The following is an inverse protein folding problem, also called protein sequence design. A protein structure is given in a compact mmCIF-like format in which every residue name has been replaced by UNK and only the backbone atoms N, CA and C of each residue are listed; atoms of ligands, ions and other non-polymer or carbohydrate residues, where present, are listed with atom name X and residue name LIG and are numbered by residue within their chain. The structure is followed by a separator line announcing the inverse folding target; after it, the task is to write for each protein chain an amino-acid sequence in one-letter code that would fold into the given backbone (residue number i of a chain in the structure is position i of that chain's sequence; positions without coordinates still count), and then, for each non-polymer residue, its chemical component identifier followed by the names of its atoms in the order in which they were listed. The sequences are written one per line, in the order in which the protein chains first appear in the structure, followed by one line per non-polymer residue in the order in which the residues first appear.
data_IF_486183326979
#
_entry.id   IF_486183326979
#
_cell.length_a   1.000
_cell.length_b   1.000
_cell.length_c   1.000
_cell.angle_alpha   90.00
_cell.angle_beta   90.00
_cell.angle_gamma   90.00
#
_symmetry.space_group_name_H-M   'P 1'
#
loop_
_entity.id
_entity.type
_entity.pdbx_description
1 polymer ?
#
# COMPACT_ATOMS: atom_id res chain seq x y z
N UNK A 1 -23.14 -2.66 1.46
CA UNK A 1 -21.72 -2.83 2.07
C UNK A 1 -22.07 -3.02 3.22
N UNK A 2 -21.20 -3.96 4.15
CA UNK A 2 -21.59 -5.25 4.71
C UNK A 2 -20.76 -4.26 6.08
N UNK A 3 -21.36 -4.41 7.16
CA UNK A 3 -20.78 -3.81 8.61
C UNK A 3 -20.31 -5.04 9.55
N UNK A 4 -19.24 -5.05 10.01
CA UNK A 4 -18.85 -6.06 10.99
C UNK A 4 -18.22 -5.60 12.34
N UNK A 5 -18.76 -6.06 13.24
CA UNK A 5 -17.66 -5.94 14.68
C UNK A 5 -16.61 -7.09 15.14
N UNK A 6 -15.52 -6.85 14.74
CA UNK A 6 -14.32 -7.69 14.48
C UNK A 6 -13.12 -7.41 15.68
N UNK A 7 -12.75 -8.45 15.98
CA UNK A 7 -11.80 -8.23 17.45
C UNK A 7 -10.25 -7.64 16.63
N UNK A 8 -9.25 -6.81 16.78
CA UNK A 8 -8.33 -6.99 17.47
C UNK A 8 -7.28 -7.63 17.54
N UNK A 9 -6.69 -8.83 16.54
CA UNK A 9 -5.74 -9.79 16.91
C UNK A 9 -4.40 -9.85 17.15
N UNK A 10 -3.89 -8.61 16.75
CA UNK A 10 -2.58 -8.07 16.59
C UNK A 10 -2.21 -6.79 16.46
N UNK A 11 -1.29 -6.28 17.11
CA UNK A 11 -1.12 -4.96 16.56
C UNK A 11 0.71 -5.02 16.63
N UNK A 12 1.17 -4.63 15.75
CA UNK A 12 2.98 -4.16 15.34
C UNK A 12 3.07 -3.17 15.17
N UNK A 13 4.46 -2.35 15.39
CA UNK A 13 4.83 -1.36 14.91
C UNK A 13 5.23 -1.27 13.77
N UNK A 14 4.99 -0.77 12.81
CA UNK A 14 5.40 -1.20 11.43
C UNK A 14 6.92 0.23 11.18
N UNK A 15 6.27 1.42 11.25
CA UNK A 15 7.81 2.53 11.27
C UNK A 15 7.20 3.28 13.27
N UNK A 16 8.42 3.62 13.36
CA UNK A 16 8.58 5.35 14.14
C UNK A 16 7.21 5.72 13.87
N UNK A 17 5.78 5.93 13.15
CA UNK A 17 4.70 6.79 12.84
C UNK A 17 3.68 5.80 12.32
N UNK A 18 3.73 4.74 12.21
CA UNK A 18 2.91 3.57 12.09
C UNK A 18 2.51 2.50 12.86
N UNK A 19 1.53 1.91 12.94
CA UNK A 19 0.96 0.95 13.25
C UNK A 19 0.33 -0.29 12.62
N UNK A 20 0.98 -1.68 12.34
CA UNK A 20 -0.17 -2.47 11.48
C UNK A 20 -0.59 -2.59 12.53
N UNK A 21 -2.22 -3.21 11.99
CA UNK A 21 -3.47 -3.47 12.78
C UNK A 21 -3.76 -4.81 12.59
N UNK A 22 -4.52 -6.20 12.78
CA UNK A 22 -4.66 -6.93 11.84
C UNK A 22 -5.74 -7.58 12.92
N UNK A 23 -6.78 -7.71 12.12
CA UNK A 23 -8.51 -7.51 12.41
C UNK A 23 -8.96 -8.99 12.41
N UNK A 24 -9.43 -9.79 13.28
CA UNK A 24 -10.43 -11.62 13.18
C UNK A 24 -11.54 -11.01 12.27
N UNK A 25 -11.80 -11.63 11.17
CA UNK A 25 -12.25 -11.91 9.95
C UNK A 25 -12.74 -13.08 9.68
N UNK A 26 -11.96 -14.16 10.29
CA UNK A 26 -12.70 -15.73 10.09
C UNK A 26 -14.32 -15.93 9.85
N UNK A 27 -14.06 -17.00 9.06
CA UNK A 27 -15.62 -17.07 8.96
C UNK A 27 -16.77 -15.89 9.03
N UNK A 28 -15.81 -14.55 8.40
CA UNK A 28 -16.82 -14.00 8.44
C UNK A 28 -17.33 -14.28 6.53
N UNK A 29 -18.60 -13.32 5.98
CA UNK A 29 -18.56 -12.99 5.06
C UNK A 29 -17.72 -11.30 3.85
N UNK A 30 -16.34 -11.88 4.32
CA UNK A 30 -15.66 -10.35 3.72
C UNK A 30 -14.45 -10.72 2.60
N UNK A 31 -14.55 -10.73 1.24
CA UNK A 31 -13.81 -11.06 0.39
C UNK A 31 -13.27 -9.27 -0.36
N UNK A 32 -11.79 -8.82 0.15
CA UNK A 32 -12.25 -7.69 -0.37
C UNK A 32 -11.29 -8.19 -1.67
N UNK A 33 -11.38 -6.79 -2.53
CA UNK A 33 -10.18 -6.99 -3.69
C UNK A 33 -8.96 -6.55 -3.36
N UNK A 34 -7.91 -6.70 -4.22
CA UNK A 34 -6.89 -5.98 -3.52
C UNK A 34 -6.74 -4.46 -4.11
N UNK A 35 -6.41 -3.91 -3.24
CA UNK A 35 -6.21 -2.33 -2.93
C UNK A 35 -7.70 -1.39 -2.57
N UNK A 36 -8.43 -2.02 -2.09
CA UNK A 36 -9.46 -1.86 -1.26
C UNK A 36 -9.31 -1.17 0.53
N UNK A 37 -10.65 -0.62 0.11
CA UNK A 37 -10.14 -0.15 2.17
C UNK A 37 -11.56 -0.64 2.91
N UNK A 38 -11.29 0.36 4.21
CA UNK A 38 -12.55 -0.32 5.14
C UNK A 38 -12.81 1.25 6.04
N UNK A 39 -13.67 1.39 6.43
CA UNK A 39 -14.18 2.29 7.23
C UNK A 39 -14.51 1.51 8.64
N UNK A 40 -13.40 2.45 9.30
CA UNK A 40 -12.91 1.27 11.07
C UNK A 40 -13.69 2.55 12.08
N UNK A 41 -14.42 2.28 13.02
CA UNK A 41 -14.30 3.10 13.97
C UNK A 41 -14.58 2.11 15.16
N UNK A 42 -14.17 2.55 16.68
CA UNK A 42 -14.64 2.04 17.74
C UNK A 42 -15.85 2.13 17.54
N UNK A 43 -17.02 0.99 19.08
CA UNK A 43 -18.21 1.12 19.15
C UNK A 43 -18.50 2.45 19.79
N UNK A 44 -19.75 3.01 19.47
CA UNK A 44 -20.06 4.05 20.17
C UNK A 44 -19.71 5.39 19.37
N UNK A 45 -18.37 5.22 18.18
CA UNK A 45 -18.34 6.52 17.51
C UNK A 45 -19.00 6.74 15.99
N UNK A 46 -19.83 7.92 16.21
CA UNK A 46 -20.96 7.95 14.85
C UNK A 46 -19.93 7.56 13.06
N UNK A 47 -18.55 8.08 13.11
CA UNK A 47 -17.76 8.25 12.12
C UNK A 47 -17.08 7.36 11.76
N UNK A 48 -16.81 6.38 11.04
CA UNK A 48 -15.60 5.87 10.58
C UNK A 48 -14.58 6.25 9.43
N UNK A 49 -13.19 5.84 9.91
CA UNK A 49 -11.81 6.52 8.94
C UNK A 49 -11.63 5.40 8.00
N UNK A 50 -11.30 5.98 6.67
CA UNK A 50 -11.25 5.28 5.52
C UNK A 50 -9.33 4.65 6.16
N UNK A 51 -9.09 3.70 5.89
CA UNK A 51 -7.93 2.51 5.91
C UNK A 51 -7.72 1.75 4.91
N UNK A 52 -6.68 1.75 4.04
CA UNK A 52 -6.56 0.78 2.99
C UNK A 52 -6.12 -0.43 3.68
N UNK A 53 -6.38 -1.33 2.96
CA UNK A 53 -6.11 -2.92 3.50
C UNK A 53 -4.70 -3.01 2.99
N UNK A 54 -3.80 -3.79 3.80
CA UNK A 54 -2.11 -4.16 3.65
C UNK A 54 -2.41 -5.75 2.92
N UNK A 55 -2.96 -6.43 3.11
CA UNK A 55 -2.62 -7.71 2.91
C UNK A 55 -3.88 -7.84 1.58
N UNK A 56 -3.60 -8.82 0.47
CA UNK A 56 -4.36 -9.89 -0.46
C UNK A 56 -5.16 -10.35 0.07
N UNK A 57 -6.46 -10.41 -0.71
CA UNK A 57 -7.70 -11.53 -1.10
C UNK A 57 -7.05 -12.79 -0.18
N UNK A 58 -5.76 -13.06 -0.91
CA UNK A 58 -5.35 -14.75 -0.48
C UNK A 58 -4.72 -14.88 0.46
N UNK A 59 -3.97 -13.80 1.50
CA UNK A 59 -3.72 -14.11 2.68
C UNK A 59 -5.09 -13.54 3.87
N UNK A 60 -6.09 -12.96 3.24
CA UNK A 60 -7.65 -12.68 3.52
C UNK A 60 -8.08 -14.34 4.04
N UNK A 61 -7.95 -15.36 3.07
CA UNK A 61 -8.80 -16.04 2.59
C UNK A 61 -7.70 -17.65 3.79
N UNK A 62 -6.47 -17.38 3.52
CA UNK A 62 -5.53 -18.09 4.28
C UNK A 62 -5.50 -18.08 6.10
N UNK A 63 -5.68 -17.09 6.51
CA UNK A 63 -4.96 -16.40 7.65
C UNK A 63 -6.76 -15.76 8.53
N UNK A 64 -7.78 -15.36 7.82
CA UNK A 64 -9.19 -15.12 8.72
C UNK A 64 -8.75 -13.36 8.77
N UNK A 65 -7.53 -12.80 8.54
CA UNK A 65 -7.23 -11.61 9.36
C UNK A 65 -6.99 -10.76 8.28
N UNK A 66 -7.40 -9.61 8.24
CA UNK A 66 -7.33 -7.88 7.52
C UNK A 66 -6.33 -7.38 8.57
N UNK A 67 -5.30 -6.89 7.62
CA UNK A 67 -4.16 -5.95 8.29
C UNK A 67 -4.44 -4.26 7.82
N UNK A 68 -4.22 -3.53 8.37
CA UNK A 68 -4.78 -2.15 8.44
C UNK A 68 -3.23 -1.46 8.72
N UNK A 69 -2.59 -0.92 7.74
CA UNK A 69 -1.88 0.39 8.30
C UNK A 69 -1.82 1.76 8.58
N UNK A 70 -2.03 1.75 9.94
CA UNK A 70 -2.43 3.09 10.44
C UNK A 70 -1.09 4.13 10.93
N UNK A 71 -1.38 5.23 10.23
CA UNK A 71 -0.41 6.39 10.36
C UNK A 71 -1.05 7.36 11.60
N UNK A 72 -0.09 7.32 12.54
CA UNK A 72 0.08 8.56 13.69
C UNK A 72 -0.08 10.04 13.81
N UNK A 73 -0.88 10.69 12.44
CA UNK A 73 -1.13 11.32 12.05
C UNK A 73 -2.19 12.39 12.15
N UNK A 74 -3.07 11.49 13.52
CA UNK A 74 -4.22 12.24 14.25
C UNK A 74 -4.66 11.92 15.26
N UNK A 75 -5.55 12.05 16.82
CA UNK A 75 -5.44 11.37 17.97
C UNK A 75 -5.98 10.31 17.77
N UNK A 76 -7.50 10.62 16.70
CA UNK A 76 -8.01 9.53 16.15
C UNK A 76 -7.30 8.06 15.46
N UNK A 77 -6.72 8.69 15.38
CA UNK A 77 -5.30 7.35 14.37
C UNK A 77 -4.69 6.64 15.52
N UNK A 78 -4.10 7.48 16.19
CA UNK A 78 -3.17 7.31 17.16
C UNK A 78 -4.38 6.34 18.25
N UNK A 79 -5.28 6.84 18.84
CA UNK A 79 -6.40 6.00 19.39
C UNK A 79 -6.50 4.48 19.01
N UNK A 80 -6.45 4.67 17.77
CA UNK A 80 -7.17 3.19 16.80
C UNK A 80 -5.83 2.59 17.16
N UNK A 81 -4.93 2.52 16.55
CA UNK A 81 -3.54 2.09 16.49
C UNK A 81 -3.06 1.29 18.23
N UNK A 82 -3.52 2.32 19.25
CA UNK A 82 -3.56 1.57 20.17
C UNK A 82 -4.48 0.68 21.04
N UNK A 83 -5.26 0.28 20.12
CA UNK A 83 -6.36 -0.58 20.54
C UNK A 83 -5.43 -2.14 21.07
N UNK A 84 -5.42 -2.57 22.11
CA UNK A 84 -5.18 -3.59 22.52
C UNK A 84 -5.72 -4.99 21.55
N UNK A 85 -5.02 -6.01 22.09
CA UNK A 85 -5.91 -7.05 21.47
C UNK A 85 -7.16 -7.93 22.03
N UNK A 86 -7.80 -8.54 21.86
CA UNK A 86 -9.33 -8.54 21.81
C UNK A 86 -9.87 -7.27 21.73
N UNK A 87 -9.91 -5.89 21.63
CA UNK A 87 -10.33 -4.76 21.54
C UNK A 87 -11.24 -5.04 20.59
N UNK A 88 -13.14 -4.47 20.48
CA UNK A 88 -13.51 -4.78 19.38
C UNK A 88 -13.53 -3.39 18.58
N UNK A 89 -13.53 -3.33 17.25
CA UNK A 89 -13.69 -2.42 16.29
C UNK A 89 -14.96 -2.94 15.08
N UNK A 90 -15.64 -1.49 14.68
CA UNK A 90 -16.40 -1.52 13.93
C UNK A 90 -15.92 -0.93 12.28
N UNK A 91 -16.07 -2.26 11.54
CA UNK A 91 -15.65 -2.42 10.02
C UNK A 91 -16.34 -2.42 8.98
N UNK A 92 -16.77 -1.35 8.54
CA UNK A 92 -17.49 -1.19 6.95
C UNK A 92 -16.68 -1.50 5.76
N UNK A 93 -17.15 -2.17 4.95
CA UNK A 93 -16.68 -2.22 3.63
C UNK A 93 -16.78 -4.00 2.82
N UNK A 94 -15.84 -4.15 1.80
CA UNK A 94 -14.76 -3.57 1.56
C UNK A 94 -15.35 -2.43 0.64
N UNK A 95 -14.47 -1.03 -0.01
CA UNK A 95 -15.14 -0.08 -0.49
C UNK A 95 -13.42 0.42 -1.42
N UNK A 96 -14.16 1.41 -2.18
CA UNK A 96 -12.44 1.60 -2.79
C UNK A 96 -12.13 1.56 -4.47
N UNK A 97 -12.29 2.17 -5.60
CA UNK A 97 -12.18 1.47 -6.85
C UNK A 97 -10.78 1.31 -7.27
N UNK A 98 -9.86 1.89 -6.33
CA UNK A 98 -8.67 1.85 -6.43
C UNK A 98 -7.91 0.19 -6.84
N UNK A 99 -8.86 -0.87 -7.44
CA UNK A 99 -8.27 -2.38 -7.43
C UNK A 99 -7.18 -2.67 -8.50
N UNK A 100 -6.62 -4.01 -8.40
CA UNK A 100 -6.17 -4.67 -9.06
C UNK A 100 -7.05 -5.36 -10.02
N UNK A 101 -6.89 -5.16 -11.57
CA UNK A 101 -7.91 -5.75 -12.64
C UNK A 101 -7.70 -7.20 -12.52
N UNK A 102 -9.32 -7.49 -13.26
CA UNK A 102 -9.37 -9.15 -13.11
C UNK A 102 -8.22 -9.46 -14.05
N UNK A 103 -7.93 -9.10 -15.02
CA UNK A 103 -7.11 -9.08 -15.93
C UNK A 103 -6.29 -8.13 -16.02
N UNK A 104 -4.56 -8.57 -16.22
CA UNK A 104 -3.36 -7.85 -16.68
C UNK A 104 -2.77 -7.82 -18.03
N UNK A 105 -3.46 -7.72 -19.32
CA UNK A 105 -2.72 -7.78 -20.14
C UNK A 105 -1.09 -7.42 -20.45
N UNK A 106 -0.87 -6.74 -19.60
CA UNK A 106 1.02 -5.65 -19.94
C UNK A 106 1.44 -6.50 -19.27
N UNK A 107 3.21 -6.41 -19.57
CA UNK A 107 4.00 -7.57 -19.40
C UNK A 107 4.63 -6.79 -17.91
N UNK A 108 4.87 -5.53 -17.68
CA UNK A 108 5.24 -4.62 -16.67
C UNK A 108 3.86 -4.24 -15.65
N UNK A 109 4.39 -4.07 -13.98
CA UNK A 109 3.62 -3.97 -14.10
C UNK A 109 4.31 -2.64 -12.73
N UNK A 110 3.67 -1.48 -12.73
CA UNK A 110 4.80 -0.86 -11.89
C UNK A 110 4.51 0.08 -10.78
N UNK A 111 4.58 -0.08 -9.62
CA UNK A 111 4.10 0.79 -8.67
C UNK A 111 4.46 1.76 -7.72
N UNK A 112 3.96 2.79 -7.33
CA UNK A 112 4.87 4.10 -6.69
C UNK A 112 3.77 4.38 -5.59
N UNK A 113 4.85 3.93 -4.36
CA UNK A 113 4.21 4.31 -2.99
C UNK A 113 4.78 5.75 -1.68
N UNK A 114 4.22 6.29 -1.95
CA UNK A 114 4.22 7.75 -1.01
C UNK A 114 4.04 7.03 0.46
N UNK A 115 5.03 6.85 1.29
CA UNK A 115 4.54 6.82 3.13
C UNK A 115 3.29 5.54 2.82
N UNK A 116 2.50 5.57 3.74
CA UNK A 116 1.38 4.81 3.78
C UNK A 116 0.35 4.09 3.06
N UNK A 117 0.58 4.71 1.71
CA UNK A 117 0.39 4.54 0.56
C UNK A 117 1.08 2.88 0.00
N UNK A 118 1.99 2.65 0.51
CA UNK A 118 2.44 1.50 0.34
C UNK A 118 1.77 0.32 0.64
N UNK A 119 0.39 0.81 1.72
CA UNK A 119 -0.49 -0.35 2.07
C UNK A 119 -1.23 -1.04 0.97
N UNK A 120 -2.32 -0.28 0.28
CA UNK A 120 -2.74 -1.18 -1.14
C UNK A 120 -2.39 -1.51 -1.84
N UNK A 121 -0.89 -1.26 -2.37
CA UNK A 121 0.34 -1.18 -3.44
C UNK A 121 0.97 -2.69 -2.50
N UNK A 122 0.98 -2.87 -1.15
CA UNK A 122 1.29 -4.46 -0.47
C UNK A 122 0.41 -5.73 -1.10
N UNK A 123 -0.69 -4.93 -0.94
CA UNK A 123 -1.99 -6.38 -1.44
C UNK A 123 -1.49 -6.84 -2.76
N UNK A 124 -1.71 -5.36 -3.81
CA UNK A 124 -1.53 -5.84 -4.91
C UNK A 124 -0.39 -6.61 -5.34
N UNK A 125 0.74 -6.08 -4.91
CA UNK A 125 2.02 -6.89 -5.00
C UNK A 125 2.22 -8.26 -5.04
N UNK A 126 1.39 -8.68 -3.70
CA UNK A 126 1.04 -9.95 -3.13
C UNK A 126 0.08 -10.78 -3.85
N UNK A 127 -0.72 -10.25 -4.32
CA UNK A 127 -1.51 -10.96 -4.83
C UNK A 127 -1.57 -10.70 -6.48
N UNK A 128 -0.49 -10.00 -7.21
CA UNK A 128 -0.02 -10.28 -8.38
C UNK A 128 0.92 -11.62 -8.04
N UNK A 129 2.14 -12.19 -7.27
CA UNK A 129 2.79 -12.47 -7.30
C UNK A 129 2.11 -14.25 -6.57
N UNK A 130 1.01 -14.18 -5.90
CA UNK A 130 0.44 -14.73 -5.71
C UNK A 130 -0.68 -15.59 -6.65
N UNK A 131 -1.24 -14.93 -7.21
CA UNK A 131 -1.73 -15.15 -9.05
C UNK A 131 -0.84 -15.71 -10.42
N UNK A 132 0.57 -15.82 -9.56
CA UNK A 132 1.39 -16.34 -10.81
C UNK A 132 1.65 -15.50 -12.06
N UNK A 133 1.08 -14.16 -11.79
CA UNK A 133 1.81 -12.84 -12.77
C UNK A 133 3.30 -13.18 -13.24
N UNK A 134 3.54 -13.43 -14.69
CA UNK A 134 4.56 -13.84 -15.33
C UNK A 134 5.43 -12.60 -16.27
N UNK A 135 5.27 -11.84 -15.58
CA UNK A 135 5.25 -10.50 -16.05
C UNK A 135 6.20 -10.05 -15.32
N UNK A 136 7.04 -8.41 -15.55
CA UNK A 136 7.88 -7.83 -14.25
C UNK A 136 7.25 -7.00 -13.64
N UNK A 137 7.66 -7.30 -12.23
CA UNK A 137 6.97 -5.88 -10.94
C UNK A 137 7.87 -5.70 -10.36
N UNK A 138 7.70 -3.77 -10.59
CA UNK A 138 8.75 -3.01 -10.03
C UNK A 138 8.09 -2.14 -8.86
N UNK A 139 9.08 -1.88 -7.73
CA UNK A 139 8.00 -0.82 -6.49
C UNK A 139 9.36 0.31 -6.88
N UNK A 140 8.92 1.43 -7.01
CA UNK A 140 9.42 2.73 -6.03
C UNK A 140 9.17 3.08 -5.14
N UNK A 141 9.26 3.60 -4.04
CA UNK A 141 8.86 3.28 -2.88
C UNK A 141 9.54 4.89 -2.15
N UNK A 142 8.51 5.57 -2.19
CA UNK A 142 9.42 7.18 -1.00
C UNK A 142 9.45 7.19 0.32
N UNK A 143 9.99 7.19 1.05
CA UNK A 143 9.93 7.87 2.67
C UNK A 143 10.53 9.51 2.53
N UNK A 144 10.10 9.53 4.19
CA UNK A 144 11.08 10.48 4.93
C UNK A 144 12.33 10.32 5.52
N UNK A 145 12.39 9.64 5.96
CA UNK A 145 13.97 8.32 6.88
C UNK A 145 13.64 6.87 6.03
N UNK A 146 14.68 6.32 6.57
CA UNK A 146 15.34 5.15 6.03
C UNK A 146 14.04 4.14 6.97
N UNK A 147 13.99 4.72 8.13
CA UNK A 147 13.41 3.95 9.18
C UNK A 147 11.68 3.84 8.58
N UNK A 148 11.04 4.84 8.01
CA UNK A 148 9.93 4.72 7.42
C UNK A 148 9.59 3.88 6.28
N UNK A 149 10.20 2.90 5.91
CA UNK A 149 9.88 2.19 5.15
C UNK A 149 9.10 0.76 5.50
N UNK A 150 7.24 0.69 5.77
CA UNK A 150 6.50 -0.28 6.26
C UNK A 150 7.13 -1.27 5.57
N UNK A 151 7.42 -2.64 5.93
CA UNK A 151 6.93 -3.76 5.28
C UNK A 151 8.14 -4.13 3.89
N UNK A 152 9.33 -3.17 4.43
CA UNK A 152 10.66 -3.60 3.93
C UNK A 152 10.96 -4.57 3.48
N UNK A 153 11.93 -5.25 4.61
CA UNK A 153 11.83 -6.86 4.71
C UNK A 153 11.55 -7.59 4.08
N UNK A 154 9.92 -7.65 3.59
CA UNK A 154 9.07 -8.63 2.32
C UNK A 154 9.52 -8.20 1.45
N UNK A 155 9.45 -6.81 1.31
CA UNK A 155 10.20 -6.32 -0.42
C UNK A 155 11.20 -6.61 -0.72
N UNK A 156 12.05 -6.76 0.20
CA UNK A 156 13.52 -7.15 0.10
C UNK A 156 13.59 -8.74 -0.43
N UNK A 157 12.83 -9.08 0.30
CA UNK A 157 13.46 -10.77 0.22
C UNK A 157 12.45 -11.02 -1.36
N UNK A 158 10.92 -10.21 -1.12
CA UNK A 158 10.85 -10.65 -3.06
C UNK A 158 11.84 -10.14 -3.93
N UNK A 159 12.75 -8.90 -3.83
CA UNK A 159 14.24 -8.77 -4.87
C UNK A 159 15.06 -9.62 -4.65
N UNK A 160 15.47 -10.00 -3.41
CA UNK A 160 16.56 -11.06 -3.50
C UNK A 160 16.03 -12.43 -4.19
N UNK A 161 14.66 -12.21 -4.38
CA UNK A 161 14.60 -13.85 -5.32
C UNK A 161 14.09 -13.27 -6.88
N UNK A 162 14.28 -12.44 -7.25
CA UNK A 162 14.56 -11.77 -8.78
C UNK A 162 13.01 -11.55 -8.73
N UNK A 163 11.90 -11.36 -7.84
CA UNK A 163 10.10 -11.74 -8.28
C UNK A 163 10.26 -10.09 -8.39
N UNK A 164 10.80 -9.06 -7.75
CA UNK A 164 10.42 -7.45 -7.59
C UNK A 164 11.86 -6.94 -7.90
N UNK A 165 11.57 -5.65 -8.98
CA UNK A 165 12.46 -4.56 -8.69
C UNK A 165 12.24 -3.82 -7.71
N UNK A 166 13.37 -3.62 -6.54
CA UNK A 166 12.85 -3.01 -5.70
C UNK A 166 13.78 -1.36 -5.31
N UNK A 167 13.05 -0.09 -5.67
CA UNK A 167 13.79 1.04 -6.21
C UNK A 167 13.23 1.96 -4.57
N UNK A 168 14.58 2.95 -3.81
CA UNK A 168 13.82 3.36 -2.95
C UNK A 168 14.52 4.77 -2.58
N UNK A 169 13.54 5.86 -2.05
CA UNK A 169 14.29 6.83 -1.66
C UNK A 169 13.90 7.64 -0.87
N UNK A 170 14.34 8.92 -0.04
CA UNK A 170 13.94 9.37 1.10
C UNK A 170 14.52 10.74 0.58
N UNK A 171 13.23 11.35 1.54
CA UNK A 171 13.20 12.77 0.90
C UNK A 171 13.84 13.69 2.30
N UNK A 172 13.91 13.21 3.45
CA UNK A 172 14.76 14.04 4.46
C UNK A 172 15.43 13.29 5.67
N UNK A 173 16.25 12.33 4.96
CA UNK A 173 17.26 11.38 5.23
C UNK A 173 18.62 12.38 4.84
N UNK A 174 19.61 12.70 5.99
CA UNK A 174 20.57 12.98 5.78
C UNK A 174 21.76 12.27 6.40
N UNK A 175 21.20 11.31 6.84
CA UNK A 175 22.33 9.99 7.35
C UNK A 175 23.30 9.68 6.33
N UNK A 176 24.71 9.53 6.43
CA UNK A 176 25.52 9.08 5.62
C UNK A 176 25.61 7.56 5.24
N UNK A 177 24.38 7.03 6.38
CA UNK A 177 24.29 5.35 6.22
C UNK A 177 23.50 5.38 5.29
N UNK A 178 22.93 5.85 4.65
CA UNK A 178 21.94 5.95 3.67
C UNK A 178 22.70 5.76 2.12
N UNK A 179 22.67 4.46 1.47
CA UNK A 179 23.43 4.73 0.18
C UNK A 179 22.23 4.28 -0.68
N UNK A 180 21.36 4.71 -1.21
CA UNK A 180 20.17 4.74 -1.70
C UNK A 180 20.07 6.19 -2.22
N UNK A 181 19.15 6.74 -3.42
CA UNK A 181 18.21 7.49 -3.74
C UNK A 181 17.77 8.27 -3.16
N UNK A 182 17.99 10.00 -2.98
CA UNK A 182 17.41 10.45 -2.57
C UNK A 182 17.08 12.21 -3.50
N UNK A 183 15.86 12.31 -2.62
CA UNK A 183 14.80 13.61 -3.41
C UNK A 183 13.56 13.06 -3.82
N UNK A 184 12.85 14.06 -4.13
CA UNK A 184 11.36 13.52 -4.31
C UNK A 184 11.47 13.08 -5.98
N UNK A 185 10.21 12.39 -6.29
CA UNK A 185 9.98 11.48 -7.58
C UNK A 185 10.30 12.61 -8.31
N UNK A 186 11.40 11.99 -9.25
CA UNK A 186 11.37 12.63 -10.60
C UNK A 186 11.06 11.79 -11.59
N UNK A 187 11.61 11.88 -13.53
CA UNK A 187 11.79 10.90 -14.13
C UNK A 187 12.82 10.53 -13.62
N UNK A 188 14.50 11.13 -13.58
CA UNK A 188 15.34 10.09 -13.50
C UNK A 188 15.28 8.72 -12.72
N UNK A 189 14.53 9.11 -11.34
CA UNK A 189 14.15 7.67 -10.88
C UNK A 189 13.23 6.78 -11.28
N UNK A 190 12.88 7.04 -12.12
CA UNK A 190 11.86 5.92 -12.61
C UNK A 190 12.46 5.60 -14.38
N UNK A 191 13.87 6.17 -14.48
CA UNK A 191 14.08 5.57 -15.61
C UNK A 191 14.76 4.00 -15.44
N UNK A 192 15.44 3.68 -14.15
CA UNK A 192 15.49 2.32 -13.73
C UNK A 192 14.44 1.28 -13.68
N UNK A 193 13.37 2.27 -13.37
CA UNK A 193 12.46 1.09 -13.11
C UNK A 193 11.22 0.76 -14.03
N UNK A 194 11.00 1.59 -14.57
CA UNK A 194 9.81 1.43 -16.07
C UNK A 194 10.64 1.11 -17.01
N UNK A 195 10.37 -0.10 -17.65
CA UNK A 195 11.05 -1.22 -18.47
C UNK A 195 10.14 -0.21 -20.31
N UNK A 196 9.08 -1.15 -20.47
CA UNK A 196 8.42 -0.14 -21.11
C UNK A 196 7.01 0.45 -20.73
N UNK A 197 7.59 1.47 -21.22
CA UNK A 197 6.12 2.33 -21.17
C UNK A 197 4.88 2.52 -21.80
N UNK A 198 4.68 2.08 -22.77
CA UNK A 198 3.80 0.86 -23.78
C UNK A 198 3.29 0.02 -23.45
N UNK A 199 3.68 -0.50 -22.54
CA UNK A 199 3.36 -1.99 -22.05
C UNK A 199 3.76 -2.36 -20.02
N UNK A 200 3.42 -0.78 -20.15
CA UNK A 200 3.28 -0.99 -18.48
C UNK A 200 2.15 -0.63 -17.90
N UNK A 201 1.43 -1.10 -16.44
CA UNK A 201 0.08 -0.85 -15.84
C UNK A 201 0.79 -0.25 -14.61
N UNK A 202 0.66 1.09 -14.52
CA UNK A 202 1.11 2.10 -13.74
C UNK A 202 0.45 1.92 -12.21
N UNK A 203 0.73 2.12 -10.92
CA UNK A 203 -0.18 1.69 -9.60
C UNK A 203 0.35 3.15 -8.89
N UNK A 204 -0.04 4.16 -8.37
CA UNK A 204 0.43 5.07 -8.00
C UNK A 204 -0.47 5.52 -6.68
N UNK A 205 0.41 5.48 -5.44
CA UNK A 205 -0.40 5.91 -4.18
C UNK A 205 0.10 6.57 -3.12
N UNK A 206 -0.21 7.38 -2.57
CA UNK A 206 0.47 8.47 -1.41
C UNK A 206 0.18 9.91 -1.51
N UNK A 207 0.79 10.86 -0.57
CA UNK A 207 0.59 12.46 -0.79
C UNK A 207 0.05 13.35 -1.78
N UNK A 208 -1.13 13.87 -2.13
CA UNK A 208 -1.56 14.37 -3.53
C UNK A 208 -0.46 15.09 -4.51
N UNK A 209 1.17 15.42 -3.92
CA UNK A 209 2.04 16.01 -4.24
C UNK A 209 2.57 15.36 -5.24
N UNK A 210 3.05 13.94 -4.28
CA UNK A 210 3.69 12.62 -4.64
C UNK A 210 2.79 12.35 -5.89
N UNK A 211 1.42 12.21 -6.36
CA UNK A 211 0.78 11.53 -7.04
C UNK A 211 1.01 12.13 -8.23
N UNK A 212 0.70 13.74 -8.25
CA UNK A 212 0.90 14.79 -9.22
C UNK A 212 2.09 14.75 -9.84
N UNK A 213 3.41 14.89 -9.10
CA UNK A 213 4.75 14.52 -9.72
C UNK A 213 5.04 13.71 -10.23
N UNK A 214 4.79 12.04 -10.55
CA UNK A 214 4.38 10.88 -10.35
C UNK A 214 3.68 10.93 -11.90
N UNK A 215 2.11 11.08 -11.67
CA UNK A 215 1.74 10.95 -13.15
C UNK A 215 2.22 12.04 -13.95
N UNK A 216 2.72 13.06 -13.58
CA UNK A 216 3.28 14.23 -14.57
C UNK A 216 4.69 13.50 -15.48
N UNK A 217 5.19 12.83 -14.49
CA UNK A 217 6.72 11.96 -15.36
C UNK A 217 6.49 10.87 -15.29
N UNK A 218 5.54 9.95 -15.48
CA UNK A 218 5.15 9.13 -16.05
C UNK A 218 4.16 9.25 -17.80
N UNK A 219 3.73 10.32 -17.74
CA UNK A 219 2.96 11.45 -18.95
C UNK A 219 3.85 11.57 -19.82
N UNK A 220 5.27 12.19 -19.21
CA UNK A 220 6.94 12.72 -20.27
C UNK A 220 7.44 11.60 -20.54
N UNK A 221 7.26 10.35 -19.83
CA UNK A 221 7.94 8.77 -20.34
C UNK A 221 6.93 8.43 -21.33
N UNK A 222 5.73 8.45 -21.77
CA UNK A 222 5.09 8.05 -22.63
C UNK A 222 3.94 7.04 -22.02
N UNK A 223 3.82 6.29 -20.72
CA UNK A 223 2.53 5.75 -20.19
C UNK A 223 1.55 6.52 -20.53
N UNK A 224 0.72 5.50 -21.04
CA UNK A 224 -0.23 5.70 -21.58
C UNK A 224 -1.67 6.52 -20.23
N UNK A 225 -2.51 7.66 -20.34
CA UNK A 225 -2.89 7.66 -18.84
C UNK A 225 -3.92 6.54 -18.53
N UNK A 226 -4.75 6.09 -19.49
CA UNK A 226 -5.43 4.67 -19.36
C UNK A 226 -4.93 3.84 -18.77
N UNK A 227 -3.64 3.71 -18.22
CA UNK A 227 -2.82 2.80 -17.36
C UNK A 227 -2.02 3.03 -16.38
N UNK A 228 -2.21 4.67 -16.21
CA UNK A 228 -1.51 4.96 -14.73
C UNK A 228 -3.49 5.33 -14.03
N UNK A 229 -3.17 4.43 -12.49
CA UNK A 229 -4.77 4.03 -12.21
C UNK A 229 -3.63 4.84 -10.64
N UNK A 230 -4.15 5.81 -9.71
CA UNK A 230 -4.26 6.17 -8.56
C UNK A 230 -5.04 6.91 -7.45
N UNK A 231 -4.52 6.53 -6.44
CA UNK A 231 -5.32 6.82 -5.11
C UNK A 231 -4.62 7.73 -4.49
N UNK A 232 -5.32 9.02 -3.54
CA UNK A 232 -4.03 10.13 -3.10
C UNK A 232 -4.98 10.51 -1.85
N UNK A 233 -4.23 10.57 -0.76
CA UNK A 233 -4.52 11.02 0.29
C UNK A 233 -4.19 13.02 0.98
N UNK A 234 -4.51 13.33 1.90
CA UNK A 234 -4.14 14.60 2.20
C UNK A 234 -4.81 15.64 1.03
N UNK A 235 -5.18 16.37 1.56
CA UNK A 235 -5.86 17.92 0.65
C UNK A 235 -5.39 18.80 1.18
#
# INVERSE_FOLDING_TARGET
MSSLTVAVVGTQAATPRSTLLSLDVAGRAFVPVAGQAVLVRRPGEAVGRPYSIACSPEQVAETGRLELLVVHDAESATALAAQPTGARLVVEGPLGAFTFPESVPERHLFFIAGGAGIAPLRAMIDHALRGGYDGQISLFYSARRRDEFAFIEEFASHAAAGRLALHQTVTRDDGMDWSGRRGRVDREHFESALHDAGDTLCFVCGPSSMVEDAVAALARMGVPAARIRTERWGR
#
